data_IF_475104518312
#
_entry.id   IF_475104518312
#
_cell.length_a   1.000
_cell.length_b   1.000
_cell.length_c   1.000
_cell.angle_alpha   90.00
_cell.angle_beta   90.00
_cell.angle_gamma   90.00
#
_symmetry.space_group_name_H-M   'P 1'
#
loop_
_entity.id
_entity.type
_entity.pdbx_description
1 polymer ?
#
# COMPACT_ATOMS: atom_id res chain seq x y z
N UNK A 1 12.70 -18.71 -1.47
CA UNK A 1 12.43 -17.06 -1.57
C UNK A 1 11.09 -17.39 -1.09
N UNK A 2 10.66 -16.24 0.48
CA UNK A 2 9.73 -16.64 1.33
C UNK A 2 8.57 -16.05 0.57
N UNK A 3 8.94 -14.93 -0.49
CA UNK A 3 7.64 -14.19 -0.87
C UNK A 3 7.69 -14.34 -2.35
N UNK A 4 6.36 -14.06 -2.85
CA UNK A 4 6.02 -13.96 -4.64
C UNK A 4 6.97 -12.88 -4.77
N UNK A 5 7.12 -12.88 -6.54
CA UNK A 5 8.16 -11.79 -7.08
C UNK A 5 6.84 -10.76 -7.03
N UNK A 6 5.88 -10.76 -7.19
CA UNK A 6 4.64 -9.66 -7.40
C UNK A 6 4.57 -9.07 -5.93
N UNK A 7 4.78 -9.51 -4.34
CA UNK A 7 4.97 -9.09 -3.12
C UNK A 7 6.08 -8.21 -3.18
N UNK A 8 7.19 -8.83 -3.50
CA UNK A 8 8.49 -8.33 -2.71
C UNK A 8 8.76 -6.55 -4.18
N UNK A 9 8.00 -6.62 -5.30
CA UNK A 9 8.30 -5.88 -5.90
C UNK A 9 7.44 -4.90 -5.64
N UNK A 10 5.91 -5.08 -5.35
CA UNK A 10 5.54 -3.74 -4.17
C UNK A 10 6.26 -3.55 -3.28
N UNK A 11 6.63 -4.47 -1.87
CA UNK A 11 7.04 -4.08 -0.41
C UNK A 11 8.13 -3.25 -1.22
N UNK A 12 9.21 -3.05 -2.13
CA UNK A 12 9.85 -2.13 -2.77
C UNK A 12 9.49 -0.80 -3.07
N UNK A 13 8.03 -1.00 -3.54
CA UNK A 13 7.59 0.69 -3.82
C UNK A 13 7.00 1.30 -2.93
N UNK A 14 6.99 0.19 -1.84
CA UNK A 14 6.32 1.12 -0.31
C UNK A 14 7.41 1.67 0.32
N UNK A 15 8.50 1.29 -0.18
CA UNK A 15 10.07 1.94 0.56
C UNK A 15 9.97 3.42 1.08
N UNK A 16 9.38 4.53 -0.01
CA UNK A 16 9.47 5.53 0.22
C UNK A 16 8.24 5.68 1.38
N UNK A 17 7.65 5.09 1.76
CA UNK A 17 6.38 5.28 2.61
C UNK A 17 6.91 5.49 3.75
N UNK A 18 8.08 4.72 4.09
CA UNK A 18 8.75 4.25 5.70
C UNK A 18 9.34 5.71 5.36
N UNK A 19 9.76 6.42 4.67
CA UNK A 19 10.83 7.75 5.25
C UNK A 19 9.65 9.20 5.35
N UNK A 20 8.68 8.78 3.88
CA UNK A 20 7.79 9.92 3.83
C UNK A 20 6.24 9.11 3.86
N UNK A 21 4.90 9.24 4.82
CA UNK A 21 3.74 8.86 4.68
C UNK A 21 3.12 9.21 3.73
N UNK A 22 2.42 8.81 2.78
CA UNK A 22 1.35 10.03 1.90
C UNK A 22 0.47 10.85 3.40
N UNK A 23 0.25 11.86 3.09
CA UNK A 23 -0.69 12.87 3.85
C UNK A 23 -2.09 13.01 3.20
N UNK A 24 -2.48 11.93 4.19
CA UNK A 24 -4.18 12.58 3.78
C UNK A 24 -4.65 13.55 4.83
N UNK A 25 -6.11 13.92 3.51
CA UNK A 25 -6.40 15.08 3.84
C UNK A 25 -7.89 14.67 4.14
N UNK A 26 -8.00 14.90 5.53
CA UNK A 26 -9.19 13.90 6.28
C UNK A 26 -10.68 15.03 6.17
N UNK A 27 -9.89 16.49 6.15
CA UNK A 27 -10.69 17.60 6.36
C UNK A 27 -11.73 17.77 4.49
N UNK A 28 -10.76 17.68 4.19
CA UNK A 28 -10.85 17.72 2.36
C UNK A 28 -11.83 16.58 2.12
N UNK A 29 -11.76 14.90 2.37
CA UNK A 29 -12.68 14.17 2.29
C UNK A 29 -14.10 14.16 2.63
N UNK A 30 -13.83 14.75 4.09
CA UNK A 30 -15.52 15.09 5.10
C UNK A 30 -15.75 15.98 4.03
N UNK A 31 -15.44 17.22 3.84
CA UNK A 31 -16.22 17.95 2.41
C UNK A 31 -17.00 17.44 1.53
N UNK A 32 -16.36 16.76 1.12
CA UNK A 32 -16.25 16.20 -0.31
C UNK A 32 -17.76 15.08 0.13
N UNK A 33 -17.44 14.19 0.91
CA UNK A 33 -18.59 12.80 1.12
C UNK A 33 -19.58 13.91 1.07
N UNK A 34 -19.87 14.86 2.44
CA UNK A 34 -20.78 15.41 2.94
C UNK A 34 -21.28 16.48 1.50
N UNK A 35 -20.74 17.34 0.76
CA UNK A 35 -21.36 17.56 -0.56
C UNK A 35 -22.26 16.95 -1.64
N UNK A 36 -21.27 15.56 -1.68
CA UNK A 36 -22.34 14.25 -2.48
C UNK A 36 -23.51 14.02 -1.84
N UNK A 37 -23.61 14.18 -0.77
CA UNK A 37 -24.55 13.23 0.39
C UNK A 37 -25.71 14.76 0.18
N UNK A 38 -25.36 16.03 -0.03
CA UNK A 38 -25.91 17.08 -0.25
C UNK A 38 -27.14 17.06 -1.76
N UNK A 39 -25.86 16.48 -2.67
CA UNK A 39 -25.94 16.45 -4.30
C UNK A 39 -26.94 15.55 -3.88
N UNK A 40 -26.77 14.36 -3.70
CA UNK A 40 -27.77 13.14 -3.97
C UNK A 40 -28.89 13.18 -3.41
N UNK A 41 -29.43 14.17 -2.14
CA UNK A 41 -30.56 14.53 -2.08
C UNK A 41 -31.46 15.24 -2.46
N UNK A 42 -30.60 16.20 -2.81
CA UNK A 42 -31.43 17.61 -4.04
C UNK A 42 -31.39 17.19 -4.85
N UNK A 43 -31.04 16.62 -5.95
CA UNK A 43 -30.94 15.98 -7.65
C UNK A 43 -31.03 14.54 -7.23
N UNK A 44 -30.50 13.63 -6.71
CA UNK A 44 -30.71 12.13 -6.72
C UNK A 44 -29.23 11.91 -7.37
N UNK A 45 -29.06 10.54 -6.84
CA UNK A 45 -27.73 9.81 -7.04
C UNK A 45 -27.12 10.12 -8.39
N UNK A 46 -27.95 10.55 -9.96
CA UNK A 46 -27.48 10.32 -11.08
C UNK A 46 -26.49 11.16 -10.90
N UNK A 47 -26.94 12.68 -9.80
CA UNK A 47 -26.19 13.35 -10.01
C UNK A 47 -24.71 13.22 -10.01
N UNK A 48 -24.47 12.51 -9.09
CA UNK A 48 -22.70 11.97 -9.29
C UNK A 48 -22.60 11.40 -10.23
N UNK A 49 -22.56 10.83 -10.82
CA UNK A 49 -22.03 10.11 -12.16
C UNK A 49 -20.99 11.39 -12.77
N UNK A 50 -21.13 12.60 -12.29
CA UNK A 50 -19.87 13.52 -12.83
C UNK A 50 -18.67 13.59 -12.05
N UNK A 51 -19.58 13.36 -10.30
CA UNK A 51 -18.27 13.53 -9.32
C UNK A 51 -17.36 12.30 -9.90
N UNK A 52 -18.53 10.88 -9.81
CA UNK A 52 -16.98 9.94 -10.01
C UNK A 52 -16.65 9.75 -11.22
N UNK A 53 -16.10 10.25 -12.31
CA UNK A 53 -16.09 10.18 -13.61
C UNK A 53 -14.52 11.34 -13.05
N UNK A 54 -14.50 12.06 -12.46
CA UNK A 54 -13.48 13.30 -11.35
C UNK A 54 -12.52 12.54 -10.19
N UNK A 55 -13.42 11.29 -9.98
CA UNK A 55 -12.62 11.03 -9.12
C UNK A 55 -11.20 10.27 -8.70
N UNK A 56 -9.92 11.22 -8.33
CA UNK A 56 -8.77 10.02 -8.32
C UNK A 56 -8.98 8.71 -7.96
N UNK A 57 -9.40 9.13 -6.46
CA UNK A 57 -9.53 7.64 -5.82
C UNK A 57 -10.35 6.56 -6.06
N UNK A 58 -9.67 5.31 -6.12
CA UNK A 58 -10.39 4.11 -6.69
C UNK A 58 -11.40 4.06 -5.82
N UNK A 59 -11.39 3.68 -4.82
CA UNK A 59 -12.45 3.11 -3.48
C UNK A 59 -14.04 4.25 -3.54
N UNK A 60 -13.34 5.46 -3.67
CA UNK A 60 -14.55 6.57 -3.59
C UNK A 60 -15.14 6.22 -4.78
N UNK A 61 -14.27 6.66 -5.79
CA UNK A 61 -15.11 6.40 -7.27
C UNK A 61 -16.24 5.31 -7.38
N UNK A 62 -15.39 3.90 -6.90
CA UNK A 62 -16.19 2.62 -6.95
C UNK A 62 -17.60 2.82 -6.28
N UNK A 63 -17.43 3.49 -5.38
CA UNK A 63 -18.84 4.08 -4.24
C UNK A 63 -19.59 4.43 -5.21
N UNK A 64 -19.23 5.87 -5.62
CA UNK A 64 -19.84 6.97 -6.15
C UNK A 64 -20.38 5.84 -7.21
N UNK A 65 -20.16 5.08 -8.35
CA UNK A 65 -20.98 4.60 -9.36
C UNK A 65 -21.81 3.52 -8.66
N UNK A 66 -21.28 2.17 -7.57
CA UNK A 66 -22.56 1.95 -6.87
C UNK A 66 -23.66 2.64 -6.44
N UNK A 67 -23.86 3.93 -5.93
CA UNK A 67 -24.23 4.40 -5.78
C UNK A 67 -25.11 5.29 -6.75
N UNK A 68 -25.18 5.91 -7.70
CA UNK A 68 -25.36 5.51 -8.93
C UNK A 68 -26.29 4.55 -10.08
N UNK A 69 -25.39 3.29 -9.17
CA UNK A 69 -26.38 2.07 -10.23
C UNK A 69 -27.62 1.87 -9.19
N UNK A 70 -27.16 2.45 -8.22
CA UNK A 70 -28.82 2.04 -7.31
C UNK A 70 -28.93 1.44 -6.13
N UNK A 71 -27.57 0.83 -5.80
CA UNK A 71 -27.52 -0.40 -5.02
C UNK A 71 -27.82 0.46 -3.82
N UNK A 72 -28.32 -1.13 -3.08
CA UNK A 72 -29.04 -1.05 -1.96
C UNK A 72 -28.08 -1.02 -0.76
N UNK A 73 -27.89 0.39 0.45
CA UNK A 73 -27.04 0.71 1.37
C UNK A 73 -26.15 -0.40 1.81
N UNK A 74 -26.37 -1.56 2.04
CA UNK A 74 -25.75 -2.71 3.12
C UNK A 74 -24.75 -3.07 1.79
N UNK A 75 -25.35 -3.68 0.86
CA UNK A 75 -24.68 -4.26 -0.24
C UNK A 75 -23.38 -3.20 -0.88
N UNK A 76 -23.72 -1.97 -0.62
CA UNK A 76 -22.77 -0.91 -0.95
C UNK A 76 -21.58 -1.07 0.09
N UNK A 77 -21.76 -1.39 1.42
CA UNK A 77 -21.02 -1.32 2.54
C UNK A 77 -20.60 -2.33 2.98
N UNK A 78 -20.91 -3.66 2.58
CA UNK A 78 -20.23 -4.91 2.56
C UNK A 78 -19.09 -5.17 1.07
N UNK A 79 -19.33 -4.14 0.03
CA UNK A 79 -18.28 -4.39 -1.39
C UNK A 79 -17.27 -3.19 -0.95
N UNK A 80 -17.34 -2.14 -0.35
CA UNK A 80 -16.62 -1.19 -0.14
C UNK A 80 -15.90 -1.94 1.27
N UNK A 81 -16.27 -2.64 2.03
CA UNK A 81 -15.56 -3.28 3.58
C UNK A 81 -14.59 -3.98 2.99
N UNK A 82 -15.39 -5.06 1.72
CA UNK A 82 -14.20 -6.32 1.68
C UNK A 82 -13.15 -5.37 0.88
N UNK A 83 -13.35 -4.51 -0.64
CA UNK A 83 -11.97 -3.84 -0.98
C UNK A 83 -11.20 -3.19 0.06
N UNK A 84 -11.53 -2.46 0.89
CA UNK A 84 -10.50 -2.35 2.17
C UNK A 84 -9.83 -3.23 2.45
N UNK A 85 -10.55 -4.12 2.80
CA UNK A 85 -9.60 -5.42 3.82
C UNK A 85 -8.72 -6.06 3.10
N UNK A 86 -9.11 -6.02 1.35
CA UNK A 86 -8.30 -6.94 0.22
C UNK A 86 -7.09 -5.82 0.21
N UNK A 87 -7.39 -4.74 0.12
CA UNK A 87 -6.18 -3.64 0.03
C UNK A 87 -5.27 -3.88 1.46
N UNK A 88 -5.81 -3.82 2.44
CA UNK A 88 -4.98 -3.73 3.59
C UNK A 88 -3.77 -5.13 3.68
N UNK A 89 -4.71 -5.77 3.36
CA UNK A 89 -3.72 -7.21 3.41
C UNK A 89 -2.44 -7.15 2.29
N UNK A 90 -2.80 -6.68 1.64
CA UNK A 90 -2.07 -6.56 0.15
C UNK A 90 -1.05 -5.82 0.33
N UNK A 91 -1.23 -4.68 1.51
CA UNK A 91 -0.18 -3.58 1.80
C UNK A 91 0.48 -4.45 2.82
N UNK A 92 -0.22 -5.38 4.01
CA UNK A 92 0.50 -5.62 4.72
C UNK A 92 1.41 -6.76 4.41
N UNK A 93 1.13 -7.86 3.16
CA UNK A 93 1.81 -8.74 2.92
C UNK A 93 2.80 -8.28 2.41
N UNK A 94 3.11 -7.30 1.38
CA UNK A 94 3.91 -6.47 0.78
C UNK A 94 5.06 -5.83 2.29
N UNK A 95 4.90 -5.36 3.53
CA UNK A 95 5.31 -5.08 4.86
C UNK A 95 5.79 -5.84 5.09
N UNK A 96 5.41 -6.85 5.40
CA UNK A 96 6.23 -8.35 5.73
C UNK A 96 7.59 -8.57 5.27
N UNK A 97 7.45 -8.56 3.77
CA UNK A 97 8.95 -8.50 3.21
C UNK A 97 10.39 -7.75 3.87
N UNK A 98 10.31 -6.35 4.83
CA UNK A 98 10.61 -5.67 5.41
C UNK A 98 11.10 -6.29 6.64
N UNK A 99 9.88 -7.03 7.33
CA UNK A 99 10.09 -7.79 8.15
C UNK A 99 11.17 -8.95 8.38
N UNK A 100 11.13 -9.88 7.30
CA UNK A 100 11.82 -11.08 6.79
C UNK A 100 13.67 -10.55 6.58
N UNK A 101 13.36 -9.41 6.05
CA UNK A 101 14.51 -9.12 5.66
C UNK A 101 15.22 -8.17 6.71
N UNK A 102 14.71 -7.81 7.63
CA UNK A 102 15.32 -7.53 9.06
C UNK A 102 15.98 -8.86 9.92
N UNK A 103 14.93 -9.64 9.85
CA UNK A 103 15.60 -11.10 10.15
C UNK A 103 16.47 -11.63 9.56
N UNK A 104 16.80 -11.31 8.43
CA UNK A 104 17.94 -12.18 7.86
C UNK A 104 19.25 -11.27 7.72
N UNK A 105 19.00 -10.09 7.82
CA UNK A 105 19.92 -8.72 8.40
C UNK A 105 20.94 -9.64 8.86
N UNK A 106 20.97 -9.99 10.37
CA UNK A 106 21.90 -10.36 11.27
C UNK A 106 22.32 -11.42 10.71
N UNK A 107 22.18 -12.62 9.95
CA UNK A 107 22.94 -13.96 9.65
C UNK A 107 23.76 -13.44 8.21
N UNK A 108 23.28 -12.25 7.53
CA UNK A 108 24.17 -11.50 6.16
C UNK A 108 25.85 -11.10 7.19
N UNK A 109 25.59 -10.05 7.76
CA UNK A 109 26.28 -9.35 8.55
C UNK A 109 27.56 -10.69 9.34
N UNK A 110 27.02 -11.85 9.78
CA UNK A 110 28.01 -12.38 9.80
C UNK A 110 28.38 -13.67 9.05
N UNK A 111 27.96 -13.49 7.54
CA UNK A 111 28.84 -14.42 7.29
C UNK A 111 29.33 -13.38 6.18
N UNK A 112 29.47 -11.99 5.96
CA UNK A 112 30.13 -10.38 5.54
C UNK A 112 31.41 -10.46 6.18
N UNK A 113 31.07 -10.89 7.75
CA UNK A 113 32.23 -10.49 8.90
C UNK A 113 33.17 -11.83 8.81
N UNK A 114 32.84 -12.89 8.11
CA UNK A 114 33.50 -14.31 7.88
C UNK A 114 34.43 -14.20 6.81
N UNK A 115 33.52 -13.98 6.14
CA UNK A 115 34.24 -13.66 4.42
C UNK A 115 35.31 -12.24 4.91
N UNK A 116 35.27 -11.23 5.51
CA UNK A 116 36.35 -10.18 5.47
C UNK A 116 37.63 -10.55 6.29
N UNK A 117 36.97 -11.52 7.40
CA UNK A 117 38.38 -11.71 7.85
C UNK A 117 39.61 -12.84 7.23
N UNK A 118 38.73 -14.22 5.96
CA UNK A 118 39.42 -14.75 5.10
C UNK A 118 40.15 -13.78 4.29
N UNK A 119 39.19 -12.68 3.61
CA UNK A 119 40.48 -11.80 2.70
C UNK A 119 41.67 -11.56 3.53
N UNK A 120 41.11 -10.85 4.62
CA UNK A 120 42.09 -10.41 5.52
C UNK A 120 43.32 -11.37 5.46
N UNK A 121 43.13 -12.51 6.08
CA UNK A 121 44.32 -13.68 6.67
C UNK A 121 44.53 -13.74 4.89
N UNK A 122 43.88 -14.00 4.23
CA UNK A 122 44.39 -14.10 2.59
C UNK A 122 45.59 -13.16 2.19
N UNK A 123 45.23 -11.90 2.62
CA UNK A 123 45.83 -11.03 2.09
C UNK A 123 47.57 -11.24 2.81
N UNK A 124 47.12 -11.17 4.13
CA UNK A 124 48.69 -11.55 4.77
C UNK A 124 49.81 -12.93 4.52
N UNK A 125 48.98 -13.41 3.24
CA UNK A 125 49.69 -15.21 3.25
C UNK A 125 50.31 -14.77 1.68
N UNK A 126 50.57 -13.51 1.22
CA UNK A 126 51.33 -12.70 0.28
C UNK A 126 51.75 -11.12 0.65
N UNK A 127 52.66 -11.57 1.39
CA UNK A 127 53.39 -9.86 2.18
C UNK A 127 54.47 -9.46 0.97
N UNK A 128 54.45 -9.99 -0.40
CA UNK A 128 55.74 -9.86 -0.99
C UNK A 128 55.17 -8.87 -2.38
N UNK A 129 53.95 -8.21 -2.08
CA UNK A 129 53.68 -6.97 -3.27
C UNK A 129 53.08 -5.98 -2.16
#
# INVERSE_FOLDING_TARGET
>A
IQSPASQFRLGMSLLPWVIKPPKLDFDRTIERITQWGHAARLQGFLSLESDALNEEEPLLRRGLNLLVDGTEAKVLQDILDAELHLEKERLLRAAKVFEAMGGYSPTIGIVGAVLGLILALSNISNPDE
#
